data_IF_635053379580
#
_entry.id   IF_635053379580
#
_cell.length_a   1.000
_cell.length_b   1.000
_cell.length_c   1.000
_cell.angle_alpha   90.00
_cell.angle_beta   90.00
_cell.angle_gamma   90.00
#
_symmetry.space_group_name_H-M   'P 1'
#
loop_
_entity.id
_entity.type
_entity.pdbx_description
1 polymer ?
#
# COMPACT_ATOMS: atom_id res chain seq x y z
N UNK A 1 10.59 -30.75 8.00
CA UNK A 1 10.27 -29.32 7.91
C UNK A 1 11.31 -28.48 7.02
N UNK A 2 11.05 -28.40 5.80
CA UNK A 2 11.52 -27.34 4.97
C UNK A 2 11.88 -25.52 6.16
N UNK A 3 12.71 -24.99 6.62
CA UNK A 3 13.18 -23.98 7.07
C UNK A 3 12.46 -22.85 6.01
N UNK A 4 12.17 -21.65 5.89
CA UNK A 4 11.86 -20.76 5.47
C UNK A 4 12.32 -19.16 6.15
N UNK A 5 13.14 -18.63 5.58
CA UNK A 5 14.46 -17.85 5.53
C UNK A 5 13.12 -16.76 5.28
N UNK A 6 12.91 -15.86 6.16
CA UNK A 6 12.07 -14.30 5.62
C UNK A 6 13.11 -13.34 6.29
N UNK A 7 13.07 -11.97 5.25
CA UNK A 7 13.88 -11.00 6.22
C UNK A 7 12.60 -9.62 5.99
N UNK A 8 13.05 -8.94 7.06
CA UNK A 8 11.92 -7.76 7.30
C UNK A 8 13.32 -6.44 7.05
N UNK A 9 12.65 -5.97 6.11
CA UNK A 9 13.33 -4.81 5.51
C UNK A 9 13.48 -2.97 6.77
N UNK A 10 14.13 -2.83 7.10
CA UNK A 10 14.33 -1.43 7.83
C UNK A 10 14.58 -0.19 6.45
N UNK A 11 13.48 0.24 6.38
CA UNK A 11 13.64 1.44 4.91
C UNK A 11 13.03 2.97 5.63
N UNK A 12 13.63 3.90 5.24
CA UNK A 12 13.06 5.13 5.35
C UNK A 12 12.38 5.61 3.93
N UNK A 13 10.45 6.06 4.28
CA UNK A 13 10.38 6.22 3.20
C UNK A 13 9.70 7.91 2.93
N UNK A 14 9.33 8.58 2.24
CA UNK A 14 8.69 9.95 2.12
C UNK A 14 7.33 9.93 1.11
N UNK A 15 6.92 11.31 0.65
CA UNK A 15 5.42 11.29 0.02
C UNK A 15 5.85 10.79 -1.34
N UNK A 16 6.71 10.78 -1.86
CA UNK A 16 6.55 10.35 -3.41
C UNK A 16 7.02 8.88 -3.66
N UNK A 17 5.85 7.95 -3.91
CA UNK A 17 5.55 7.33 -4.16
C UNK A 17 6.66 6.36 -4.92
N UNK A 18 6.86 7.02 -6.20
CA UNK A 18 7.82 6.36 -7.56
C UNK A 18 9.34 6.38 -6.48
N UNK A 19 9.53 7.16 -5.92
CA UNK A 19 10.76 7.19 -4.86
C UNK A 19 10.80 5.99 -4.12
N UNK A 20 9.97 5.90 -3.30
CA UNK A 20 9.91 4.75 -2.46
C UNK A 20 9.36 3.23 -2.89
N UNK A 21 8.95 2.97 -4.29
CA UNK A 21 8.87 2.00 -4.93
C UNK A 21 10.83 1.68 -5.50
N UNK A 22 11.03 2.42 -5.32
CA UNK A 22 12.69 2.13 -5.69
C UNK A 22 13.65 1.99 -5.01
N UNK A 23 13.05 2.21 -3.26
CA UNK A 23 14.26 2.17 -2.24
C UNK A 23 13.19 0.60 -1.87
N UNK A 24 11.83 0.42 -1.92
CA UNK A 24 11.53 -1.17 -1.45
C UNK A 24 12.43 -2.11 -2.38
N UNK A 25 12.40 -1.41 -3.66
CA UNK A 25 12.41 -2.75 -5.07
C UNK A 25 14.41 -2.96 -4.65
N UNK A 26 15.00 -2.24 -4.41
CA UNK A 26 16.42 -2.62 -3.88
C UNK A 26 16.36 -3.07 -3.01
N UNK A 27 15.34 -2.84 -1.88
CA UNK A 27 15.51 -3.86 -0.65
C UNK A 27 14.81 -4.94 -0.76
N UNK A 28 14.34 -5.24 -1.41
CA UNK A 28 13.77 -6.58 -1.64
C UNK A 28 15.05 -7.40 -2.47
N UNK A 29 15.62 -6.48 -3.63
CA UNK A 29 17.11 -7.16 -4.34
C UNK A 29 18.02 -7.48 -3.20
N UNK A 30 18.34 -6.98 -2.82
CA UNK A 30 19.71 -7.67 -1.35
C UNK A 30 18.93 -8.25 -0.42
N UNK A 31 17.68 -8.58 0.00
CA UNK A 31 17.40 -9.45 0.70
C UNK A 31 16.89 -10.97 -0.07
N UNK A 32 16.90 -11.32 -1.44
CA UNK A 32 16.73 -12.08 -2.37
C UNK A 32 18.01 -13.04 -2.15
N UNK A 33 19.16 -12.44 -2.16
CA UNK A 33 20.39 -13.11 -1.92
C UNK A 33 20.06 -14.75 -0.84
N UNK A 34 19.29 -14.46 0.04
CA UNK A 34 19.19 -15.35 1.17
C UNK A 34 17.57 -14.94 2.13
N UNK A 35 16.35 -14.79 1.38
CA UNK A 35 15.06 -14.69 2.34
C UNK A 35 14.56 -15.26 0.86
N UNK A 36 13.58 -16.17 1.04
CA UNK A 36 12.05 -16.45 0.53
C UNK A 36 10.93 -15.32 0.42
N UNK A 37 10.96 -14.88 1.71
CA UNK A 37 10.20 -13.71 1.34
C UNK A 37 10.63 -12.27 2.17
N UNK A 38 9.91 -11.30 1.67
CA UNK A 38 10.60 -9.75 2.47
C UNK A 38 9.64 -9.34 2.87
N UNK A 39 9.38 -8.70 3.96
CA UNK A 39 7.79 -7.75 4.59
C UNK A 39 8.95 -6.40 4.48
N UNK A 40 8.36 -5.50 4.46
CA UNK A 40 8.16 -4.42 4.15
C UNK A 40 7.59 -3.52 5.25
N UNK A 41 7.97 -2.25 5.54
CA UNK A 41 7.69 -1.46 6.61
C UNK A 41 5.44 -1.29 6.20
N UNK A 42 4.89 -0.74 7.07
CA UNK A 42 3.21 -0.09 6.68
C UNK A 42 3.76 1.21 5.94
N UNK A 43 2.77 1.57 5.14
CA UNK A 43 3.24 3.06 4.61
C UNK A 43 4.69 3.25 3.94
N UNK A 44 5.06 2.29 3.09
CA UNK A 44 6.35 1.94 2.42
C UNK A 44 5.86 2.82 1.10
N UNK A 45 4.83 2.41 0.49
CA UNK A 45 4.86 3.36 -0.55
C UNK A 45 4.32 4.95 -0.46
N UNK A 46 3.27 4.85 0.74
CA UNK A 46 2.35 6.49 0.90
C UNK A 46 3.29 6.77 2.52
N UNK A 47 4.05 7.34 2.77
CA UNK A 47 4.11 7.86 4.10
C UNK A 47 2.75 8.48 4.62
N UNK A 48 2.90 7.98 6.10
CA UNK A 48 1.86 9.08 6.53
C UNK A 48 1.91 9.81 6.82
N UNK A 49 0.71 10.90 6.73
CA UNK A 49 0.29 12.29 6.19
C UNK A 49 -0.04 12.71 4.99
N UNK A 50 0.75 11.58 4.01
CA UNK A 50 0.29 11.95 2.44
C UNK A 50 -1.11 11.70 1.88
N UNK A 51 -1.25 12.78 1.02
CA UNK A 51 -2.74 13.03 0.68
C UNK A 51 -2.91 10.95 -0.36
N UNK A 52 -3.61 10.66 0.58
CA UNK A 52 -3.79 8.64 0.13
C UNK A 52 -4.89 8.83 -1.30
N UNK A 53 -5.44 9.52 -1.33
CA UNK A 53 -6.89 9.94 -1.96
C UNK A 53 -5.93 10.18 -3.25
N UNK A 54 -4.84 10.91 -3.05
CA UNK A 54 -4.14 11.68 -4.91
C UNK A 54 -3.13 10.53 -5.34
N UNK A 55 -2.52 9.59 -4.25
CA UNK A 55 -1.55 8.53 -5.01
C UNK A 55 -1.94 7.53 -4.70
N UNK A 56 -3.46 6.87 -4.76
CA UNK A 56 -4.11 5.55 -4.84
C UNK A 56 -4.16 5.13 -5.82
N UNK A 57 -3.46 4.23 -6.05
CA UNK A 57 -2.92 3.11 -7.60
C UNK A 57 -4.09 1.84 -7.30
N UNK A 58 -4.79 1.13 -8.83
CA UNK A 58 -5.65 0.18 -8.69
C UNK A 58 -4.09 -0.76 -8.20
N UNK A 59 -4.53 -1.92 -7.38
CA UNK A 59 -3.91 -2.89 -6.83
C UNK A 59 -2.98 -3.87 -8.07
N UNK A 60 -3.22 -3.53 -9.18
CA UNK A 60 -2.33 -4.07 -10.39
C UNK A 60 -1.65 -2.95 -10.59
N UNK A 61 -1.21 -1.87 -10.16
CA UNK A 61 -0.74 -0.67 -10.53
C UNK A 61 -1.33 0.55 -11.83
N UNK A 62 -0.33 0.94 -12.10
CA UNK A 62 -0.79 1.60 -13.47
C UNK A 62 -1.17 1.14 -14.37
N UNK A 63 -2.53 0.84 -14.89
CA UNK A 63 -3.46 0.28 -16.03
C UNK A 63 -2.85 1.46 -16.81
N UNK A 64 -2.22 1.43 -18.57
CA UNK A 64 -2.94 1.86 -19.63
C UNK A 64 -4.23 2.30 -19.44
N UNK A 65 -4.55 3.40 -20.20
CA UNK A 65 -6.09 4.45 -19.81
C UNK A 65 -6.62 3.60 -20.79
N UNK A 66 -7.24 2.11 -19.93
CA UNK A 66 -8.41 1.96 -21.07
C UNK A 66 -9.07 1.13 -19.55
N UNK A 67 -10.62 1.26 -19.15
CA UNK A 67 -11.66 0.72 -18.34
C UNK A 67 -11.65 1.42 -17.00
N UNK A 68 -12.28 2.54 -17.38
CA UNK A 68 -13.25 2.85 -16.15
C UNK A 68 -13.99 1.80 -14.89
N UNK A 69 -13.37 1.38 -14.40
CA UNK A 69 -14.06 0.58 -12.97
C UNK A 69 -14.84 1.49 -12.49
N UNK A 70 -15.73 2.27 -12.58
CA UNK A 70 -16.85 2.87 -11.83
C UNK A 70 -17.18 1.72 -11.00
N UNK A 71 -16.39 2.01 -9.65
CA UNK A 71 -17.90 1.47 -8.57
C UNK A 71 -19.03 1.84 -8.33
N UNK A 72 -20.34 1.54 -9.71
CA UNK A 72 -21.12 1.50 -9.68
C UNK A 72 -22.25 1.78 -7.99
N UNK A 73 -22.11 2.44 -7.12
CA UNK A 73 -23.23 2.67 -5.84
C UNK A 73 -24.17 2.06 -6.79
N UNK A 74 -25.04 0.95 -5.97
CA UNK A 74 -26.66 0.71 -5.91
C UNK A 74 -27.29 1.98 -5.79
N UNK A 75 -27.52 3.13 -6.37
CA UNK A 75 -29.04 3.78 -5.94
C UNK A 75 -30.10 3.27 -5.34
N UNK A 76 -29.86 2.58 -4.42
CA UNK A 76 -30.36 2.04 -3.45
C UNK A 76 -30.77 2.70 -2.01
N UNK A 77 -31.34 4.20 -1.43
CA UNK A 77 -31.69 4.87 -0.12
C UNK A 77 -31.24 3.82 0.92
N UNK A 78 -30.52 3.83 1.58
CA UNK A 78 -30.54 3.45 2.90
C UNK A 78 -29.49 4.60 4.10
N UNK A 79 -29.72 5.38 4.28
CA UNK A 79 -28.62 6.14 4.91
C UNK A 79 -27.94 5.25 6.08
N UNK A 80 -27.04 5.48 6.41
CA UNK A 80 -26.83 4.73 7.64
C UNK A 80 -26.52 6.17 8.27
N UNK A 81 -27.15 6.62 9.25
CA UNK A 81 -26.68 7.46 10.16
C UNK A 81 -25.02 7.10 11.53
N UNK A 82 -24.06 7.46 10.95
CA UNK A 82 -22.96 7.17 11.25
C UNK A 82 -23.25 8.07 12.88
N UNK A 83 -23.36 7.60 13.99
CA UNK A 83 -22.98 8.07 15.06
C UNK A 83 -21.56 8.68 15.33
N UNK A 84 -21.66 9.63 15.91
CA UNK A 84 -20.17 9.57 16.14
C UNK A 84 -19.35 8.86 17.44
N UNK A 85 -18.60 7.94 17.20
CA UNK A 85 -17.94 7.33 18.27
C UNK A 85 -16.71 8.25 18.12
N UNK A 86 -16.60 9.16 18.49
CA UNK A 86 -15.36 10.19 19.12
C UNK A 86 -14.42 9.08 20.24
N UNK A 87 -13.57 8.12 19.81
CA UNK A 87 -12.50 8.00 20.90
C UNK A 87 -11.04 8.07 20.63
N UNK A 88 -10.37 8.91 20.94
CA UNK A 88 -9.43 8.86 21.53
C UNK A 88 -8.08 8.13 21.36
N UNK A 89 -7.35 8.36 20.16
CA UNK A 89 -5.83 8.01 20.14
C UNK A 89 -5.20 9.44 19.14
#
# INVERSE_FOLDING_TARGET
MTSLRVAAAQIRTGADPVANLAIATDAVRRAAAGAELVALPEATLAAFGTDLRAVAEPLDGSRPPTESSTCTTPSGRASPTWLPLARSW
#
